data_IF_996139226499
#
_entry.id   IF_996139226499
#
_cell.length_a   1.000
_cell.length_b   1.000
_cell.length_c   1.000
_cell.angle_alpha   90.00
_cell.angle_beta   90.00
_cell.angle_gamma   90.00
#
_symmetry.space_group_name_H-M   'P 1'
#
loop_
_entity.id
_entity.type
_entity.pdbx_description
1 polymer ?
#
# COMPACT_ATOMS: atom_id res chain seq x y z
N UNK A 1 65.23 -6.07 61.20
CA UNK A 1 64.85 -5.19 59.40
C UNK A 1 64.38 -6.00 58.42
N UNK A 2 62.57 -6.27 58.66
CA UNK A 2 62.10 -7.04 57.45
C UNK A 2 61.20 -6.39 56.71
N UNK A 3 61.70 -5.62 55.96
CA UNK A 3 60.33 -4.67 55.11
C UNK A 3 59.68 -5.77 53.94
N UNK A 4 58.14 -6.08 54.06
CA UNK A 4 57.34 -6.25 53.83
C UNK A 4 57.34 -5.03 52.46
N UNK A 5 57.86 -5.68 51.58
CA UNK A 5 57.14 -5.21 49.90
C UNK A 5 55.65 -4.97 49.74
N UNK A 6 54.63 -4.18 49.66
CA UNK A 6 53.70 -4.07 49.07
C UNK A 6 53.29 -3.91 47.95
N UNK A 7 53.80 -4.85 47.05
CA UNK A 7 53.20 -4.86 45.55
C UNK A 7 51.50 -4.78 45.61
N UNK A 8 51.38 -3.14 44.97
CA UNK A 8 49.94 -2.68 44.39
C UNK A 8 49.57 -3.34 43.08
N UNK A 9 49.05 -4.08 42.80
CA UNK A 9 48.10 -4.92 41.97
C UNK A 9 47.50 -3.99 41.24
N UNK A 10 47.06 -3.06 41.03
CA UNK A 10 46.78 -2.09 39.89
C UNK A 10 46.22 -3.07 38.85
N UNK A 11 44.89 -3.38 38.66
CA UNK A 11 44.29 -3.99 37.93
C UNK A 11 42.99 -2.67 36.99
N UNK A 12 44.16 -2.35 36.03
CA UNK A 12 43.72 -1.14 35.30
C UNK A 12 42.58 -2.53 34.24
N UNK A 13 41.13 -2.63 34.35
CA UNK A 13 40.52 -2.97 33.53
C UNK A 13 40.38 -2.60 32.14
N UNK A 14 41.39 -2.59 31.07
CA UNK A 14 41.52 -2.48 30.22
C UNK A 14 40.11 -2.87 29.34
N UNK A 15 39.21 -1.89 28.72
CA UNK A 15 37.60 -1.97 28.05
C UNK A 15 38.76 -2.90 26.36
N UNK A 16 38.07 -3.68 26.29
CA UNK A 16 38.25 -4.40 24.76
C UNK A 16 38.16 -4.05 23.72
N UNK A 17 39.12 -4.14 22.95
CA UNK A 17 39.00 -3.14 21.62
C UNK A 17 38.47 -4.24 20.60
N UNK A 18 37.18 -3.91 20.19
CA UNK A 18 36.95 -4.36 18.76
C UNK A 18 36.99 -3.02 17.50
N UNK A 19 37.26 -3.79 16.93
CA UNK A 19 37.29 -2.16 15.50
C UNK A 19 36.66 -2.75 14.48
N UNK A 20 36.06 -2.25 13.65
CA UNK A 20 34.63 -2.91 12.72
C UNK A 20 35.37 -2.00 11.53
N UNK A 21 35.10 -3.01 10.51
CA UNK A 21 35.78 -2.49 8.83
C UNK A 21 34.71 -2.73 7.97
N UNK A 22 33.76 -1.93 7.46
CA UNK A 22 32.92 -2.32 6.75
C UNK A 22 32.91 -2.93 4.97
N UNK A 23 32.48 -3.54 4.67
CA UNK A 23 33.52 -4.14 2.88
C UNK A 23 31.64 -4.46 2.29
N UNK A 24 32.35 -4.53 1.25
CA UNK A 24 31.54 -5.18 -0.31
C UNK A 24 32.18 -5.80 -0.97
N UNK A 25 31.13 -7.28 -0.84
CA UNK A 25 31.84 -8.06 -1.94
C UNK A 25 31.03 -8.34 -2.97
N UNK A 26 31.45 -8.89 -4.29
CA UNK A 26 30.01 -9.34 -5.28
C UNK A 26 30.96 -9.35 -6.44
N UNK A 27 29.84 -9.30 -7.58
CA UNK A 27 29.96 -9.49 -8.63
C UNK A 27 29.31 -8.41 -9.83
N UNK A 28 30.21 -8.03 -10.95
CA UNK A 28 29.52 -6.91 -11.66
C UNK A 28 29.49 -8.34 -13.12
N UNK A 29 28.64 -8.28 -13.83
CA UNK A 29 28.38 -9.02 -15.39
C UNK A 29 27.51 -8.01 -16.35
N UNK A 30 28.44 -8.28 -17.96
CA UNK A 30 27.86 -7.92 -18.79
C UNK A 30 27.88 -8.89 -19.91
N UNK A 31 26.70 -9.03 -20.31
CA UNK A 31 26.20 -9.78 -21.54
C UNK A 31 27.34 -9.39 -23.06
N UNK A 32 27.53 -10.15 -23.74
CA UNK A 32 28.72 -9.81 -24.82
C UNK A 32 27.86 -9.28 -25.93
N UNK A 33 26.41 -9.80 -26.03
CA UNK A 33 25.52 -9.48 -27.00
C UNK A 33 25.52 -10.60 -27.96
N UNK A 34 26.65 -11.37 -27.98
CA UNK A 34 26.56 -12.84 -29.11
C UNK A 34 27.21 -13.61 -28.04
N UNK A 35 27.30 -14.98 -28.14
CA UNK A 35 27.79 -16.04 -27.85
C UNK A 35 28.91 -16.06 -28.72
N UNK A 36 30.00 -16.10 -27.60
CA UNK A 36 31.50 -16.15 -28.20
C UNK A 36 32.04 -17.78 -28.87
N UNK A 37 31.96 -17.72 -30.08
CA UNK A 37 32.66 -18.94 -31.10
C UNK A 37 33.50 -20.36 -30.38
N UNK A 38 34.72 -19.98 -29.68
CA UNK A 38 35.92 -20.28 -29.56
C UNK A 38 35.76 -20.77 -27.97
N UNK A 39 34.97 -20.55 -27.35
CA UNK A 39 34.49 -20.91 -25.91
C UNK A 39 33.30 -21.30 -25.69
N UNK A 40 32.06 -20.18 -25.81
CA UNK A 40 30.99 -20.58 -25.81
C UNK A 40 30.69 -19.49 -24.73
N UNK A 41 31.34 -18.41 -24.09
CA UNK A 41 31.10 -17.75 -22.91
C UNK A 41 30.47 -16.76 -23.76
N UNK A 42 29.18 -15.85 -22.78
CA UNK A 42 28.19 -15.29 -23.28
C UNK A 42 27.78 -14.23 -22.25
N UNK A 43 29.06 -14.00 -21.09
CA UNK A 43 29.13 -12.95 -20.21
C UNK A 43 30.83 -12.59 -19.94
N UNK A 44 31.09 -11.33 -20.51
CA UNK A 44 32.48 -10.84 -19.37
C UNK A 44 31.60 -10.29 -17.77
N UNK A 45 32.63 -10.94 -16.91
CA UNK A 45 32.18 -10.50 -15.01
C UNK A 45 33.51 -10.53 -14.55
N UNK A 46 33.12 -9.72 -13.34
CA UNK A 46 34.28 -8.98 -12.38
C UNK A 46 33.75 -9.95 -11.11
N UNK A 47 34.52 -10.36 -10.17
CA UNK A 47 34.20 -10.59 -8.99
C UNK A 47 35.06 -9.50 -8.37
N UNK A 48 34.79 -8.89 -6.89
CA UNK A 48 35.60 -8.35 -5.87
C UNK A 48 35.25 -8.73 -4.90
N UNK A 49 36.44 -7.97 -3.68
CA UNK A 49 36.54 -6.87 -2.81
C UNK A 49 36.17 -5.79 -2.70
N UNK A 50 35.88 -5.19 -1.89
CA UNK A 50 36.38 -3.55 -1.51
C UNK A 50 36.31 -2.98 -0.72
N UNK A 51 36.49 -1.76 -0.03
CA UNK A 51 35.38 -0.67 1.23
C UNK A 51 34.66 -0.57 1.00
N UNK A 52 33.27 -0.82 1.89
CA UNK A 52 31.82 -0.40 1.92
C UNK A 52 31.98 1.35 1.85
N UNK A 53 33.30 2.29 2.37
CA UNK A 53 33.56 3.71 2.51
C UNK A 53 34.46 4.17 1.24
N UNK A 54 34.83 3.11 0.43
CA UNK A 54 35.69 3.76 -0.43
C UNK A 54 37.03 3.99 0.21
N UNK A 55 37.09 3.59 1.31
CA UNK A 55 38.54 3.07 1.98
C UNK A 55 39.74 2.11 1.31
N UNK A 56 40.95 2.58 1.68
CA UNK A 56 41.83 1.55 0.77
C UNK A 56 41.96 0.51 1.96
N UNK A 57 41.69 -0.38 1.20
CA UNK A 57 41.93 -1.71 2.44
C UNK A 57 43.09 -2.53 2.11
N UNK A 58 44.03 -2.49 1.60
CA UNK A 58 45.00 -2.75 1.08
C UNK A 58 46.17 -2.50 2.60
N UNK A 59 45.82 -1.29 3.46
CA UNK A 59 46.51 -1.29 4.43
C UNK A 59 46.47 -2.39 5.21
N UNK A 60 45.59 -2.89 5.48
CA UNK A 60 44.92 -3.87 6.60
C UNK A 60 45.10 -5.32 6.04
N UNK A 61 44.78 -5.18 4.61
CA UNK A 61 44.84 -6.76 3.81
C UNK A 61 45.98 -6.80 2.89
N UNK A 62 46.53 -8.07 3.07
CA UNK A 62 47.53 -8.42 2.13
C UNK A 62 47.49 -8.91 0.98
N UNK A 63 46.45 -10.35 0.87
CA UNK A 63 45.81 -10.53 -0.49
C UNK A 63 44.67 -11.09 -0.03
N UNK A 64 44.05 -11.61 -1.39
CA UNK A 64 42.63 -12.19 -1.36
C UNK A 64 42.91 -13.11 -2.39
N UNK A 65 41.76 -14.40 -1.86
CA UNK A 65 41.99 -15.48 -2.52
C UNK A 65 40.59 -15.09 -3.53
N UNK A 66 40.08 -16.02 -4.83
CA UNK A 66 39.36 -16.32 -5.20
C UNK A 66 39.32 -17.26 -5.97
N UNK A 67 38.40 -18.13 -5.46
CA UNK A 67 38.47 -19.43 -5.64
C UNK A 67 37.11 -20.14 -7.06
N UNK A 68 37.50 -19.95 -8.00
CA UNK A 68 36.50 -20.17 -9.04
C UNK A 68 36.18 -21.70 -9.42
N UNK A 69 34.89 -21.89 -10.42
CA UNK A 69 34.80 -23.60 -10.87
C UNK A 69 36.18 -23.69 -11.35
N UNK A 70 36.33 -24.90 -10.81
CA UNK A 70 37.45 -25.51 -11.73
C UNK A 70 37.27 -26.16 -12.93
N UNK A 71 36.67 -25.79 -13.57
CA UNK A 71 36.75 -25.34 -15.11
C UNK A 71 37.57 -24.68 -15.86
N UNK A 72 38.08 -23.08 -14.61
CA UNK A 72 38.41 -22.07 -15.28
C UNK A 72 40.08 -22.68 -14.68
N UNK A 73 41.05 -22.50 -15.85
CA UNK A 73 42.38 -22.32 -15.59
C UNK A 73 43.38 -21.72 -14.50
N UNK A 74 43.96 -22.25 -13.66
CA UNK A 74 44.11 -21.43 -12.25
C UNK A 74 43.00 -21.28 -11.28
N UNK A 75 42.15 -21.90 -11.41
CA UNK A 75 40.44 -21.79 -10.60
C UNK A 75 40.91 -20.99 -9.06
N UNK A 76 41.91 -21.27 -8.38
CA UNK A 76 42.33 -20.30 -7.29
C UNK A 76 43.23 -19.68 -7.70
N UNK A 77 42.44 -17.59 -7.44
CA UNK A 77 43.35 -16.61 -8.13
C UNK A 77 44.02 -16.24 -7.28
N UNK A 78 45.49 -15.66 -6.89
CA UNK A 78 45.52 -14.59 -5.56
C UNK A 78 45.60 -13.18 -6.12
N UNK A 79 45.13 -12.21 -5.44
CA UNK A 79 45.39 -10.93 -5.23
C UNK A 79 46.23 -10.23 -4.49
N UNK A 80 47.51 -9.98 -4.68
CA UNK A 80 48.39 -9.38 -3.64
C UNK A 80 48.25 -8.11 -3.40
N UNK A 81 47.52 -7.32 -4.61
CA UNK A 81 47.48 -5.76 -4.34
C UNK A 81 46.25 -4.74 -4.85
N UNK A 82 45.98 -4.10 -4.63
CA UNK A 82 44.62 -3.36 -5.05
C UNK A 82 44.37 -2.66 -6.58
N UNK A 83 43.44 -2.87 -6.99
CA UNK A 83 41.82 -3.31 -6.81
C UNK A 83 42.20 -5.47 -6.20
N UNK A 84 41.38 -5.37 -5.49
CA UNK A 84 40.81 -6.89 -5.22
C UNK A 84 40.17 -7.61 -5.62
N UNK A 85 40.25 -7.84 -7.52
CA UNK A 85 38.88 -8.42 -8.34
C UNK A 85 39.43 -9.57 -9.12
N UNK A 86 39.06 -10.10 -9.26
CA UNK A 86 39.26 -11.19 -10.88
C UNK A 86 38.17 -10.78 -11.78
N UNK A 87 38.67 -10.36 -13.06
CA UNK A 87 37.74 -10.39 -14.60
C UNK A 87 37.71 -11.68 -15.15
N UNK A 88 37.02 -12.45 -15.36
CA UNK A 88 36.80 -13.17 -16.45
C UNK A 88 35.33 -13.45 -17.46
N UNK A 89 35.47 -14.56 -18.25
CA UNK A 89 34.03 -14.75 -19.07
C UNK A 89 33.77 -15.94 -18.88
N UNK A 90 32.27 -16.15 -18.65
CA UNK A 90 31.82 -17.08 -18.71
C UNK A 90 30.31 -17.27 -19.15
N UNK A 91 29.62 -18.61 -19.07
CA UNK A 91 28.13 -19.03 -19.45
C UNK A 91 27.34 -19.20 -18.09
N UNK A 92 27.70 -19.62 -17.40
CA UNK A 92 27.25 -20.51 -16.02
C UNK A 92 27.35 -19.44 -14.67
N UNK A 93 26.28 -19.69 -13.63
CA UNK A 93 26.67 -19.11 -12.46
C UNK A 93 26.86 -20.16 -11.25
N UNK A 94 27.66 -20.01 -10.84
CA UNK A 94 28.43 -20.64 -9.66
C UNK A 94 28.65 -20.28 -8.20
N UNK A 95 29.32 -20.95 -7.32
CA UNK A 95 29.72 -20.10 -6.23
C UNK A 95 31.12 -19.95 -6.31
N UNK A 96 31.42 -18.83 -5.84
CA UNK A 96 32.89 -18.26 -5.60
C UNK A 96 33.58 -18.66 -4.07
N UNK A 97 34.26 -18.56 -3.77
CA UNK A 97 35.13 -18.37 -2.20
C UNK A 97 35.73 -17.19 -2.49
N UNK A 98 35.77 -16.71 -1.49
CA UNK A 98 36.59 -15.16 -1.71
C UNK A 98 36.97 -15.21 0.01
N UNK A 99 38.46 -15.35 -0.22
CA UNK A 99 39.53 -16.03 0.88
C UNK A 99 40.12 -14.57 1.76
N UNK A 100 40.44 -13.53 2.77
CA UNK A 100 40.59 -12.71 2.67
C UNK A 100 41.73 -12.75 3.91
N UNK A 101 43.03 -12.68 3.35
CA UNK A 101 44.56 -12.86 4.02
C UNK A 101 44.70 -11.09 4.29
N UNK A 102 45.03 -10.94 5.88
CA UNK A 102 45.23 -9.70 6.56
C UNK A 102 46.73 -9.72 6.50
N UNK A 103 47.42 -8.09 6.64
CA UNK A 103 48.64 -7.80 7.04
C UNK A 103 49.32 -8.35 8.07
N UNK A 104 48.72 -8.34 9.19
CA UNK A 104 49.29 -9.20 10.21
C UNK A 104 48.87 -10.81 10.26
N UNK A 105 49.58 -11.56 10.16
CA UNK A 105 50.00 -13.13 10.04
C UNK A 105 49.36 -13.43 11.31
N UNK A 106 49.36 -12.95 12.44
CA UNK A 106 48.44 -13.47 13.46
C UNK A 106 46.75 -13.44 13.24
N UNK A 107 46.75 -12.63 12.60
CA UNK A 107 45.09 -12.62 12.71
C UNK A 107 44.95 -13.84 10.85
N UNK A 108 43.23 -14.10 11.78
CA UNK A 108 43.07 -15.09 11.20
C UNK A 108 42.37 -14.95 9.57
N UNK A 109 42.62 -15.24 8.70
CA UNK A 109 41.83 -15.16 7.26
C UNK A 109 40.52 -15.43 7.49
N UNK A 110 39.87 -14.58 6.75
CA UNK A 110 38.22 -14.53 6.75
C UNK A 110 37.74 -15.46 5.43
N UNK A 111 36.84 -16.08 5.35
CA UNK A 111 35.95 -16.80 4.38
C UNK A 111 34.84 -16.07 3.71
N UNK A 112 34.43 -15.91 2.70
CA UNK A 112 32.91 -15.98 2.58
C UNK A 112 32.48 -16.23 1.10
N UNK A 113 31.52 -16.69 1.07
CA UNK A 113 30.69 -17.28 -0.12
C UNK A 113 29.94 -16.16 -0.91
N UNK A 114 30.14 -16.56 -2.22
CA UNK A 114 29.54 -15.26 -3.37
C UNK A 114 28.87 -16.37 -4.43
N UNK A 115 27.82 -16.33 -4.23
CA UNK A 115 26.94 -16.76 -5.74
C UNK A 115 27.70 -15.82 -7.17
N UNK A 116 28.35 -16.25 -7.87
CA UNK A 116 28.52 -15.47 -9.29
C UNK A 116 26.91 -15.20 -10.09
N UNK A 117 26.26 -14.14 -10.37
CA UNK A 117 25.31 -14.24 -10.72
C UNK A 117 25.66 -13.91 -12.25
N UNK A 118 24.84 -13.90 -13.09
CA UNK A 118 24.95 -13.66 -14.67
C UNK A 118 23.70 -13.11 -15.22
N UNK A 119 22.74 -13.63 -15.14
CA UNK A 119 21.57 -13.66 -15.52
C UNK A 119 20.37 -12.91 -14.72
N UNK A 120 19.42 -11.69 -15.21
CA UNK A 120 18.45 -10.68 -14.40
C UNK A 120 17.08 -10.99 -15.01
N UNK A 121 16.67 -10.57 -15.07
CA UNK A 121 14.56 -9.96 -14.85
C UNK A 121 14.74 -8.41 -15.75
N UNK A 122 15.76 -8.21 -15.37
CA UNK A 122 15.61 -6.36 -15.59
C UNK A 122 15.78 -6.50 -17.29
N UNK A 123 15.00 -5.49 -17.73
CA UNK A 123 14.83 -5.57 -19.37
C UNK A 123 16.58 -4.63 -19.87
N UNK A 124 17.02 -4.39 -19.38
CA UNK A 124 18.27 -3.11 -19.46
C UNK A 124 19.33 -4.16 -19.33
N UNK A 125 19.53 -4.46 -18.17
CA UNK A 125 20.85 -5.96 -18.11
C UNK A 125 20.67 -6.67 -19.57
N UNK A 126 19.38 -7.12 -19.94
CA UNK A 126 18.86 -8.52 -21.07
C UNK A 126 19.70 -7.61 -22.09
N UNK A 127 18.88 -6.31 -22.46
CA UNK A 127 19.66 -5.91 -23.37
C UNK A 127 21.46 -5.53 -23.27
N UNK A 128 21.90 -5.69 -22.57
CA UNK A 128 23.57 -5.31 -22.59
C UNK A 128 23.84 -3.89 -22.29
N UNK A 129 22.63 -3.22 -22.28
CA UNK A 129 22.88 -1.60 -21.92
C UNK A 129 23.29 -1.17 -20.47
N UNK A 130 22.89 -2.05 -19.56
CA UNK A 130 23.37 -1.97 -18.06
C UNK A 130 24.15 -3.33 -17.76
N UNK A 131 24.85 -3.44 -17.03
CA UNK A 131 25.72 -4.56 -15.90
C UNK A 131 24.87 -4.74 -14.99
N UNK A 132 24.75 -5.87 -14.82
CA UNK A 132 24.17 -6.67 -13.53
C UNK A 132 25.24 -6.07 -12.59
N UNK A 133 24.58 -5.93 -11.44
CA UNK A 133 25.50 -6.08 -10.33
C UNK A 133 24.83 -6.90 -9.00
N UNK A 134 25.60 -7.23 -8.45
CA UNK A 134 25.11 -8.50 -7.58
C UNK A 134 26.27 -8.52 -6.49
N UNK A 135 25.88 -7.40 -5.35
CA UNK A 135 26.74 -7.47 -4.15
C UNK A 135 25.96 -7.40 -3.03
N UNK A 136 26.84 -7.95 -1.65
CA UNK A 136 26.87 -8.42 -0.46
C UNK A 136 27.89 -7.19 0.49
N UNK A 137 26.73 -6.77 1.40
CA UNK A 137 27.29 -6.10 2.45
C UNK A 137 27.85 -7.18 3.57
N UNK A 138 29.14 -7.01 4.28
CA UNK A 138 29.31 -7.24 4.94
C UNK A 138 30.53 -6.58 6.12
N UNK A 139 30.50 -7.11 7.63
CA UNK A 139 31.24 -6.16 8.72
C UNK A 139 32.87 -7.48 9.18
N UNK A 140 33.90 -6.93 8.64
CA UNK A 140 35.12 -7.31 9.39
C UNK A 140 35.20 -6.93 10.74
N UNK A 141 34.97 -7.87 11.91
CA UNK A 141 35.23 -7.96 13.34
C UNK A 141 36.40 -8.19 13.62
N UNK A 142 37.13 -6.80 14.15
CA UNK A 142 38.56 -7.35 15.12
C UNK A 142 38.64 -7.19 16.34
N UNK A 143 38.53 -8.64 16.94
CA UNK A 143 38.22 -8.52 18.88
C UNK A 143 39.58 -8.89 19.28
N UNK A 144 40.19 -7.44 20.03
CA UNK A 144 41.45 -7.44 20.33
C UNK A 144 42.64 -7.17 19.17
N UNK A 145 42.70 -7.03 18.03
CA UNK A 145 43.40 -6.85 17.35
C UNK A 145 44.44 -6.49 18.10
N UNK A 146 45.64 -7.28 17.21
CA UNK A 146 47.34 -6.88 17.68
C UNK A 146 47.25 -5.02 17.33
N UNK A 147 48.36 -4.56 18.10
CA UNK A 147 48.77 -3.48 18.33
C UNK A 147 49.38 -2.95 16.91
N UNK A 148 49.91 -3.61 15.98
CA UNK A 148 50.42 -3.91 14.27
C UNK A 148 48.87 -3.22 13.56
N UNK A 149 47.88 -4.16 13.83
CA UNK A 149 46.80 -4.56 13.53
C UNK A 149 45.86 -2.78 13.77
N UNK A 150 45.63 -2.74 14.98
CA UNK A 150 44.85 -1.63 15.43
C UNK A 150 45.85 -0.13 14.46
N UNK A 151 46.73 -0.05 14.33
CA UNK A 151 47.71 1.45 13.51
C UNK A 151 46.92 0.78 12.16
N UNK A 152 47.19 -0.10 11.47
CA UNK A 152 46.89 -0.27 10.03
C UNK A 152 45.74 0.01 9.85
N UNK A 153 44.57 -0.96 10.75
CA UNK A 153 43.07 -0.36 10.70
C UNK A 153 42.78 1.13 10.96
N UNK A 154 43.64 1.86 11.34
CA UNK A 154 43.62 3.13 11.52
C UNK A 154 43.90 4.42 10.17
N UNK A 155 45.34 4.04 9.80
CA UNK A 155 45.82 4.59 9.00
C UNK A 155 45.49 4.14 7.51
N UNK A 156 43.99 3.35 7.76
CA UNK A 156 42.88 3.40 6.26
C UNK A 156 42.44 4.25 5.89
N UNK A 157 42.58 4.86 4.63
CA UNK A 157 42.63 6.34 3.88
C UNK A 157 41.64 6.19 2.83
N UNK A 158 40.51 7.70 3.12
CA UNK A 158 39.80 7.54 1.94
C UNK A 158 40.42 7.42 0.85
N UNK A 159 39.72 6.65 -0.75
CA UNK A 159 40.57 6.98 -1.75
C UNK A 159 39.25 8.12 -2.86
N UNK A 160 39.60 8.58 -3.66
CA UNK A 160 39.16 8.95 -4.70
C UNK A 160 37.61 8.67 -5.22
N UNK A 161 37.18 9.24 -5.23
CA UNK A 161 35.87 8.24 -6.25
C UNK A 161 36.22 7.69 -7.15
N UNK A 162 35.46 7.03 -7.42
CA UNK A 162 35.71 5.99 -8.87
C UNK A 162 35.06 7.12 -9.80
N UNK A 163 36.49 6.77 -10.90
CA UNK A 163 35.79 7.77 -12.23
C UNK A 163 34.61 7.02 -13.13
N UNK A 164 34.50 5.81 -13.35
CA UNK A 164 33.80 5.48 -13.97
C UNK A 164 32.37 5.24 -13.25
N UNK A 165 31.25 6.28 -14.43
CA UNK A 165 29.81 6.29 -13.76
C UNK A 165 29.23 5.02 -13.59
N UNK A 166 29.40 3.65 -14.18
CA UNK A 166 28.94 2.86 -14.14
C UNK A 166 29.28 2.00 -13.03
N UNK A 167 29.89 2.55 -11.99
CA UNK A 167 30.48 1.63 -10.57
C UNK A 167 29.73 2.86 -9.53
N UNK A 168 28.54 3.17 -9.86
CA UNK A 168 27.61 3.67 -8.57
C UNK A 168 27.67 3.23 -7.55
N UNK A 169 28.34 3.64 -6.16
CA UNK A 169 28.95 2.81 -5.68
C UNK A 169 26.96 2.82 -4.54
N UNK A 170 27.41 2.18 -3.94
CA UNK A 170 25.85 1.85 -2.64
C UNK A 170 25.64 3.21 -1.69
N UNK A 171 26.71 4.18 -1.67
CA UNK A 171 26.22 5.18 -1.01
C UNK A 171 25.29 6.31 -2.28
N UNK A 172 25.55 6.46 -3.12
CA UNK A 172 24.75 6.55 -4.01
C UNK A 172 23.10 6.03 -3.87
N UNK A 173 23.59 4.85 -4.17
CA UNK A 173 22.17 3.84 -4.21
C UNK A 173 21.25 3.81 -2.38
N UNK A 174 22.13 4.60 -1.56
CA UNK A 174 21.43 4.67 -0.06
C UNK A 174 20.69 6.15 -0.23
N UNK A 175 22.09 7.21 -0.75
CA UNK A 175 21.16 8.48 -1.17
C UNK A 175 19.75 8.86 -1.90
N UNK A 176 19.30 7.60 -2.84
CA UNK A 176 18.82 7.44 -3.81
C UNK A 176 17.55 6.90 -2.95
N UNK A 177 18.28 5.74 -2.20
CA UNK A 177 16.64 5.26 -1.46
C UNK A 177 16.19 5.83 -0.36
N UNK A 178 17.37 6.32 0.25
CA UNK A 178 16.35 7.61 1.42
C UNK A 178 15.73 8.59 0.80
N UNK A 179 15.66 9.15 -0.58
CA UNK A 179 15.26 10.24 -1.32
C UNK A 179 13.59 9.67 -1.49
N UNK A 180 14.25 8.44 -1.95
CA UNK A 180 12.75 7.30 -2.40
C UNK A 180 11.44 7.37 -1.14
N UNK A 181 12.52 6.65 -0.18
CA UNK A 181 11.57 6.31 1.05
C UNK A 181 11.06 7.87 1.71
N UNK A 182 11.48 9.01 1.46
CA UNK A 182 10.81 10.23 2.27
C UNK A 182 9.35 10.46 1.38
N UNK A 183 10.10 10.54 0.11
CA UNK A 183 8.63 10.61 -1.23
C UNK A 183 7.60 9.40 -1.09
N UNK A 184 8.06 8.46 -0.92
CA UNK A 184 6.94 7.54 -0.32
C UNK A 184 6.24 7.95 0.81
N UNK A 185 6.77 8.09 1.83
CA UNK A 185 6.04 8.42 3.01
C UNK A 185 5.33 9.80 3.16
N UNK A 186 5.34 10.64 2.41
CA UNK A 186 5.40 12.12 1.71
C UNK A 186 3.70 11.76 1.20
N UNK A 187 3.85 10.80 0.02
CA UNK A 187 2.23 10.36 -0.74
C UNK A 187 1.79 9.63 0.42
N UNK A 188 2.21 8.96 1.28
CA UNK A 188 1.68 7.89 2.39
C UNK A 188 0.55 8.60 3.19
N UNK A 189 1.27 9.60 3.50
CA UNK A 189 0.66 10.76 4.75
C UNK A 189 -0.41 11.48 3.66
N UNK A 190 -0.21 11.82 2.42
CA UNK A 190 -1.38 12.60 1.63
C UNK A 190 -2.73 11.58 1.45
N UNK A 191 -2.07 10.35 0.98
CA UNK A 191 -3.78 9.40 0.96
C UNK A 191 -4.20 9.14 1.95
N UNK A 192 -3.45 9.05 3.37
CA UNK A 192 -4.19 8.90 4.40
C UNK A 192 -4.86 10.21 5.01
N UNK A 193 -4.21 11.20 4.83
CA UNK A 193 -5.30 12.75 5.44
C UNK A 193 -6.48 12.28 4.10
N UNK A 194 -6.72 12.46 3.48
CA UNK A 194 -7.69 12.07 2.04
C UNK A 194 -8.87 10.74 2.47
N UNK A 195 -8.14 9.93 2.83
CA UNK A 195 -9.28 9.12 3.55
C UNK A 195 -10.00 9.39 4.76
N UNK A 196 -9.13 9.75 5.50
CA UNK A 196 -9.51 10.54 6.81
C UNK A 196 -11.00 11.54 6.27
N UNK A 197 -10.47 12.56 5.39
CA UNK A 197 -11.54 13.53 4.98
C UNK A 197 -12.66 12.82 4.44
N UNK A 198 -12.36 12.18 3.62
CA UNK A 198 -13.66 10.86 2.73
C UNK A 198 -14.29 10.37 3.77
N UNK A 199 -13.87 10.14 4.93
CA UNK A 199 -14.64 9.30 6.15
C UNK A 199 -15.40 10.07 7.21
N UNK A 200 -14.81 11.39 7.16
CA UNK A 200 -16.07 12.05 7.64
C UNK A 200 -17.16 12.36 7.07
N UNK A 201 -16.60 12.56 5.94
CA UNK A 201 -17.75 13.35 4.68
C UNK A 201 -18.66 12.34 4.33
N UNK A 202 -18.56 11.45 4.49
CA UNK A 202 -19.28 9.73 4.32
C UNK A 202 -20.13 9.94 5.52
N UNK A 203 -19.51 9.82 6.84
CA UNK A 203 -20.24 9.65 7.76
C UNK A 203 -21.49 10.78 7.96
N UNK A 204 -20.95 11.91 7.59
CA UNK A 204 -21.97 13.15 7.94
C UNK A 204 -23.22 12.87 6.92
N UNK A 205 -22.56 12.33 5.95
CA UNK A 205 -23.81 12.20 4.60
C UNK A 205 -24.56 11.07 5.18
N UNK A 206 -24.47 10.04 5.69
CA UNK A 206 -24.75 8.61 6.18
C UNK A 206 -25.91 9.00 7.27
N UNK A 207 -25.53 10.23 8.12
CA UNK A 207 -26.09 10.95 9.39
C UNK A 207 -27.54 11.41 8.79
N UNK A 208 -27.38 12.33 7.75
CA UNK A 208 -28.46 13.45 6.79
C UNK A 208 -29.24 12.15 6.31
N UNK A 209 -28.90 11.60 5.47
CA UNK A 209 -29.43 10.50 5.08
C UNK A 209 -30.35 9.99 5.92
N UNK A 210 -29.96 9.44 7.30
CA UNK A 210 -30.84 8.80 8.37
C UNK A 210 -32.02 10.10 8.94
N UNK A 211 -31.43 11.33 9.00
CA UNK A 211 -32.25 12.03 9.58
C UNK A 211 -33.33 12.43 8.35
N UNK A 212 -33.29 12.96 7.03
CA UNK A 212 -34.41 12.63 5.76
C UNK A 212 -35.26 11.90 5.97
N UNK A 213 -34.92 10.46 5.86
CA UNK A 213 -35.94 9.64 6.23
C UNK A 213 -36.58 8.93 7.09
N UNK A 214 -35.83 9.93 8.52
CA UNK A 214 -36.81 9.87 9.57
C UNK A 214 -38.29 10.60 9.15
N UNK A 215 -37.78 12.21 8.85
CA UNK A 215 -38.53 13.12 8.01
C UNK A 215 -39.58 12.59 7.41
N UNK A 216 -39.02 11.69 6.58
CA UNK A 216 -40.23 11.48 5.21
C UNK A 216 -41.16 10.39 5.66
N UNK A 217 -41.00 9.18 6.98
CA UNK A 217 -41.59 8.45 7.39
C UNK A 217 -42.82 9.35 8.37
N UNK A 218 -42.32 10.29 9.00
CA UNK A 218 -43.62 10.97 9.88
C UNK A 218 -43.98 11.78 8.78
N UNK A 219 -43.44 12.27 7.49
CA UNK A 219 -44.39 13.01 6.43
C UNK A 219 -45.88 11.79 5.71
N UNK A 220 -45.02 10.19 5.58
CA UNK A 220 -45.63 9.46 5.01
C UNK A 220 -47.01 9.18 6.13
N UNK A 221 -46.99 9.06 7.02
CA UNK A 221 -47.87 8.72 8.16
C UNK A 221 -48.95 9.55 8.42
N UNK A 222 -48.28 10.81 7.93
CA UNK A 222 -49.74 12.18 8.61
C UNK A 222 -50.42 12.25 7.02
N UNK A 223 -50.02 11.67 5.73
CA UNK A 223 -50.48 11.82 4.72
C UNK A 223 -51.52 10.62 4.74
N UNK A 224 -50.79 9.40 5.58
CA UNK A 224 -51.81 8.20 5.56
C UNK A 224 -52.95 8.55 6.59
N UNK A 225 -53.04 9.20 7.42
CA UNK A 225 -53.91 9.58 8.70
C UNK A 225 -54.88 10.44 7.71
N UNK A 226 -54.20 11.63 7.23
CA UNK A 226 -55.14 12.38 6.18
C UNK A 226 -55.91 11.55 5.21
N UNK A 227 -55.56 10.67 4.42
CA UNK A 227 -56.15 10.01 3.46
C UNK A 227 -56.98 9.00 3.91
N UNK A 228 -57.03 8.51 4.85
CA UNK A 228 -58.39 7.92 6.06
C UNK A 228 -59.20 8.90 6.34
N UNK A 229 -58.66 9.72 7.04
CA UNK A 229 -60.04 10.94 7.10
C UNK A 229 -60.72 11.52 6.13
N UNK A 230 -60.04 11.80 4.69
CA UNK A 230 -60.79 11.84 3.64
C UNK A 230 -61.53 10.83 3.26
N UNK A 231 -61.26 9.66 3.09
CA UNK A 231 -62.06 8.44 2.75
C UNK A 231 -62.97 8.51 3.67
N UNK A 232 -63.13 8.60 5.00
CA UNK A 232 -64.33 8.92 6.44
C UNK A 232 -65.62 9.92 5.10
N UNK A 233 -64.71 11.28 5.50
CA UNK A 233 -65.70 12.21 4.65
C UNK A 233 -66.60 12.06 3.95
N UNK A 234 -65.86 11.51 2.45
CA UNK A 234 -66.29 10.98 1.41
C UNK A 234 -67.51 9.89 1.42
N UNK A 235 -67.35 8.86 2.61
CA UNK A 235 -68.53 8.03 2.58
C UNK A 235 -69.58 8.63 3.18
N UNK A 236 -69.31 9.51 4.06
CA UNK A 236 -70.45 10.34 4.95
C UNK A 236 -71.50 10.74 3.67
N UNK A 237 -70.47 11.73 3.04
CA UNK A 237 -71.30 13.00 1.72
C UNK A 237 -71.82 11.54 0.87
N UNK A 238 -71.32 10.72 0.39
CA UNK A 238 -72.06 9.43 0.12
C UNK A 238 -73.35 8.82 0.61
N UNK A 239 -73.43 8.80 1.48
CA UNK A 239 -74.52 8.06 2.15
C UNK A 239 -75.42 9.47 2.35
N UNK A 240 -75.15 10.73 2.87
CA UNK A 240 -75.77 11.62 2.59
C UNK A 240 -76.78 12.20 1.63
N UNK A 241 -76.03 11.88 0.29
CA UNK A 241 -76.51 12.20 -0.58
C UNK A 241 -77.34 11.50 -0.92
N UNK A 242 -77.26 9.99 -0.86
CA UNK A 242 -78.46 8.95 -1.39
C UNK A 242 -79.77 9.14 -0.42
N UNK A 243 -79.61 9.68 0.55
CA UNK A 243 -80.79 9.72 2.11
C UNK A 243 -81.26 10.90 0.83
N UNK A 244 -80.70 11.77 0.82
CA UNK A 244 -81.51 13.58 0.24
C UNK A 244 -81.93 12.96 -1.31
N UNK A 245 -81.25 12.22 -1.94
CA UNK A 245 -81.71 10.95 -3.55
C UNK A 245 -83.63 10.64 -2.99
N UNK A 246 -83.02 9.49 -2.20
CA UNK A 246 -84.52 9.10 -1.63
C UNK A 246 -85.32 10.09 -1.15
N UNK A 247 -85.20 10.97 -0.16
CA UNK A 247 -86.30 12.27 0.04
C UNK A 247 -86.48 12.87 -1.08
N UNK A 248 -85.75 13.15 -1.70
CA UNK A 248 -86.67 14.19 -3.18
C UNK A 248 -87.48 13.11 -4.18
N UNK A 249 -87.12 11.92 -4.18
CA UNK A 249 -88.23 11.19 -4.76
C UNK A 249 -89.22 10.74 -4.17
N UNK A 250 -89.29 10.51 -2.40
CA UNK A 250 -90.66 10.84 -1.62
C UNK A 250 -91.35 11.63 -1.90
N UNK A 251 -90.54 13.12 -1.98
CA UNK A 251 -91.25 14.50 -2.23
C UNK A 251 -91.74 14.09 -3.16
N UNK A 252 -91.25 14.16 -4.25
CA UNK A 252 -92.26 13.80 -5.57
C UNK A 252 -93.11 13.00 -5.57
N UNK A 253 -93.16 11.95 -5.30
CA UNK A 253 -94.48 10.78 -5.02
C UNK A 253 -95.77 11.55 -4.47
N UNK A 254 -95.30 11.86 -3.37
CA UNK A 254 -96.03 12.92 -2.21
C UNK A 254 -97.04 13.99 -3.18
N UNK A 255 -95.99 14.59 -4.37
CA UNK A 255 -96.33 15.73 -4.77
C UNK A 255 -97.87 15.02 -5.69
N UNK A 256 -97.08 14.00 -6.12
CA UNK A 256 -97.92 13.26 -7.85
C UNK A 256 -99.37 12.49 -6.75
N UNK A 257 -99.49 12.43 -5.48
CA UNK A 257 -100.43 11.66 -5.14
C UNK A 257 -101.80 12.49 -4.71
N UNK A 258 -101.19 13.72 -3.99
CA UNK A 258 -101.71 15.21 -3.72
C UNK A 258 -102.47 15.84 -5.28
N UNK A 259 -101.65 15.17 -6.35
CA UNK A 259 -102.40 16.09 -7.48
C UNK A 259 -103.42 15.09 -8.49
N UNK A 260 -102.59 13.51 -7.97
CA UNK A 260 -104.13 12.96 -7.93
C UNK A 260 -105.28 13.21 -6.89
N UNK A 261 -105.44 13.17 -5.91
CA UNK A 261 -106.65 13.58 -4.97
C UNK A 261 -107.23 15.19 -5.12
N UNK A 262 -106.06 16.13 -5.86
CA UNK A 262 -106.94 17.02 -6.11
C UNK A 262 -108.06 16.61 -7.71
N UNK A 263 -107.56 16.23 -7.98
CA UNK A 263 -108.17 15.44 -9.14
C UNK A 263 -109.81 14.40 -8.82
N UNK A 264 -109.69 14.10 -7.71
CA UNK A 264 -110.60 13.64 -7.63
C UNK A 264 -112.00 14.06 -6.50
N UNK A 265 -111.17 15.35 -5.97
CA UNK A 265 -111.76 16.51 -5.05
C UNK A 265 -112.38 17.46 -5.72
N UNK A 266 -112.09 17.61 -7.36
CA UNK A 266 -112.65 18.25 -8.07
C UNK A 266 -114.04 17.46 -8.80
N UNK A 267 -114.37 16.50 -8.87
CA UNK A 267 -115.14 15.69 -9.49
C UNK A 267 -116.58 15.60 -8.20
N UNK A 268 -116.13 15.53 -6.96
CA UNK A 268 -116.64 15.92 -5.56
C UNK A 268 -117.83 17.01 -5.79
N UNK A 269 -117.22 18.28 -6.10
CA UNK A 269 -117.69 19.63 -5.73
C UNK A 269 -118.26 20.34 -6.68
N UNK A 270 -118.16 19.95 -8.21
CA UNK A 270 -119.15 20.06 -9.31
C UNK A 270 -120.16 19.61 -8.87
N UNK A 271 -120.50 18.10 -8.63
CA UNK A 271 -121.65 17.89 -8.23
C UNK A 271 -122.49 18.08 -6.89
N UNK A 272 -122.24 18.75 -5.99
CA UNK A 272 -122.79 19.73 -5.03
C UNK A 272 -122.96 21.06 -5.15
N UNK A 273 -122.62 21.77 -5.78
CA UNK A 273 -123.25 23.08 -6.21
C UNK A 273 -124.29 22.93 -7.44
N UNK A 274 -124.88 21.69 -8.00
CA UNK A 274 -126.17 21.77 -8.25
C UNK A 274 -126.96 21.12 -7.96
N UNK A 275 -126.95 20.35 -6.55
CA UNK A 275 -128.27 20.67 -5.98
C UNK A 275 -128.53 20.99 -5.13
N UNK A 276 -127.88 22.15 -4.72
CA UNK A 276 -128.44 23.30 -3.96
C UNK A 276 -129.40 24.48 -4.80
N UNK A 277 -129.40 24.12 -5.86
CA UNK A 277 -130.58 25.27 -7.31
C UNK A 277 -131.69 24.67 -7.53
N UNK A 278 -132.05 23.41 -7.15
CA UNK A 278 -133.39 22.82 -7.14
C UNK A 278 -134.20 22.43 -6.02
N UNK A 279 -133.99 22.91 -4.79
CA UNK A 279 -134.83 23.23 -3.81
C UNK A 279 -135.68 24.30 -3.43
N UNK A 280 -135.68 25.46 -4.29
CA UNK A 280 -136.54 27.11 -4.11
C UNK A 280 -137.55 26.83 -5.23
N UNK A 281 -138.38 26.10 -5.41
CA UNK A 281 -139.82 26.24 -6.43
C UNK A 281 -140.39 24.86 -5.92
N UNK A 282 -141.54 25.26 -5.23
CA UNK A 282 -142.66 25.19 -4.31
C UNK A 282 -142.45 24.26 -3.05
#
# INVERSE_FOLDING_TARGET
MSTINSESITTSTRTPVVIIKPILYGNTAKHLGTKRDTDGHTHKWSVYLRSYNNDDISTYVSKVQFRLHETYPNHSRMISQAPFEVEESGWGEFETQITIFFADPNEKPVIFYHHLKLFSTDPDVVAGTKALVNENYDELIFQEPSDLLVRLLNCAKSLAPPTDENLATEKEYALKKADTIARIKTARQRVRSEIQDLTERLRITQENIKRIRQHALKKADTIARIKTARQRVRSEIQDLTERLRITQENIKRIRQRSADHGSSTNLLNTSTHENIKREIVD
#
